data_IF_692551667094
#
_entry.id   IF_692551667094
#
_cell.length_a   1.000
_cell.length_b   1.000
_cell.length_c   1.000
_cell.angle_alpha   90.00
_cell.angle_beta   90.00
_cell.angle_gamma   90.00
#
_symmetry.space_group_name_H-M   'P 1'
#
loop_
_entity.id
_entity.type
_entity.pdbx_description
1 polymer ?
#
# COMPACT_ATOMS: atom_id res chain seq x y z
N UNK A 1 -14.49 8.67 36.02
CA UNK A 1 -13.86 8.12 34.84
C UNK A 1 -13.70 6.30 35.30
N UNK A 2 -14.88 5.31 34.39
CA UNK A 2 -14.37 4.29 34.97
C UNK A 2 -13.11 4.14 34.12
N UNK A 3 -12.62 3.01 34.96
CA UNK A 3 -10.76 2.81 33.90
C UNK A 3 -10.86 1.93 32.55
N UNK A 4 -12.17 1.51 32.14
CA UNK A 4 -12.51 0.47 31.17
C UNK A 4 -12.62 1.75 30.17
N UNK A 5 -13.45 3.13 30.44
CA UNK A 5 -13.74 4.06 29.51
C UNK A 5 -12.12 4.47 29.11
N UNK A 6 -11.81 4.64 29.98
CA UNK A 6 -10.30 5.55 30.02
C UNK A 6 -9.54 4.67 28.56
N UNK A 7 -9.11 3.57 29.46
CA UNK A 7 -8.65 2.18 28.11
C UNK A 7 -9.10 2.00 27.37
N UNK A 8 -10.29 2.25 26.92
CA UNK A 8 -10.68 2.13 25.44
C UNK A 8 -10.73 3.82 24.59
N UNK A 9 -10.89 4.48 25.24
CA UNK A 9 -10.49 5.99 24.77
C UNK A 9 -9.27 5.72 24.08
N UNK A 10 -8.40 5.67 24.82
CA UNK A 10 -6.68 5.66 24.78
C UNK A 10 -6.39 4.36 23.66
N UNK A 11 -6.95 3.29 23.46
CA UNK A 11 -7.09 2.20 21.94
C UNK A 11 -7.28 2.94 21.20
N UNK A 12 -8.56 3.21 21.18
CA UNK A 12 -9.53 4.23 19.94
C UNK A 12 -7.95 5.35 18.99
N UNK A 13 -7.55 6.55 20.15
CA UNK A 13 -6.59 7.05 19.95
C UNK A 13 -5.40 6.88 18.95
N UNK A 14 -5.05 5.37 19.69
CA UNK A 14 -3.96 4.70 19.08
C UNK A 14 -4.32 3.94 17.69
N UNK A 15 -5.56 3.58 17.50
CA UNK A 15 -6.36 3.02 16.36
C UNK A 15 -5.96 3.94 15.50
N UNK A 16 -6.30 5.11 15.74
CA UNK A 16 -7.00 6.32 15.19
C UNK A 16 -5.49 6.63 14.07
N UNK A 17 -4.08 5.90 14.92
CA UNK A 17 -2.88 6.57 14.24
C UNK A 17 -1.42 5.43 13.69
N UNK A 18 -2.74 4.22 13.73
CA UNK A 18 -2.45 3.11 13.27
C UNK A 18 -1.70 3.33 11.58
N UNK A 19 -1.04 3.16 10.87
CA UNK A 19 -0.88 2.74 9.45
C UNK A 19 -0.07 1.79 9.08
N UNK A 20 -0.50 1.11 8.11
CA UNK A 20 -0.23 -0.16 7.64
C UNK A 20 0.77 0.19 6.31
N UNK A 21 1.88 0.00 6.09
CA UNK A 21 2.55 0.25 4.44
C UNK A 21 2.20 -1.46 3.47
N UNK A 22 1.40 -0.86 2.54
CA UNK A 22 0.96 -1.55 1.56
C UNK A 22 2.11 -2.13 0.55
N UNK A 23 2.35 -2.99 0.04
CA UNK A 23 3.36 -4.04 -0.59
C UNK A 23 3.12 -4.02 -1.96
N UNK A 24 3.63 -3.25 -3.29
CA UNK A 24 3.30 -2.77 -4.41
C UNK A 24 3.22 -4.68 -5.16
N UNK A 25 3.89 -5.50 -4.59
CA UNK A 25 3.76 -6.63 -4.84
C UNK A 25 2.75 -7.67 -4.81
N UNK A 26 1.94 -7.08 -4.01
CA UNK A 26 0.59 -8.12 -3.25
C UNK A 26 -0.52 -7.44 -4.57
N UNK A 27 0.04 -6.77 -5.44
CA UNK A 27 -1.49 -6.14 -6.59
C UNK A 27 -0.92 -6.73 -7.69
N UNK A 28 0.23 -7.54 -7.87
CA UNK A 28 0.16 -8.24 -8.85
C UNK A 28 -0.63 -9.67 -8.62
N UNK A 29 -0.01 -10.47 -10.06
CA UNK A 29 -1.21 -11.99 -10.20
C UNK A 29 -0.21 -12.74 -9.01
N UNK A 30 -0.52 -12.98 -7.80
CA UNK A 30 0.25 -14.06 -6.98
C UNK A 30 -0.33 -15.82 -7.30
N UNK A 31 0.51 -16.68 -6.57
CA UNK A 31 0.00 -17.99 -6.92
C UNK A 31 1.35 -18.89 -5.86
N UNK A 32 1.15 -20.25 -5.88
CA UNK A 32 2.49 -20.96 -5.45
C UNK A 32 3.10 -21.76 -6.15
N UNK A 33 4.10 -22.43 -6.01
CA UNK A 33 5.25 -23.17 -7.13
C UNK A 33 4.58 -23.94 -8.25
N UNK A 34 3.25 -24.59 -8.07
CA UNK A 34 3.04 -25.02 -9.11
C UNK A 34 1.85 -23.95 -10.25
N UNK A 35 1.26 -23.13 -9.59
CA UNK A 35 0.45 -21.98 -10.86
C UNK A 35 0.30 -21.08 -10.08
N UNK A 36 0.42 -19.74 -11.09
CA UNK A 36 -0.63 -19.05 -11.07
C UNK A 36 -1.43 -18.48 -12.16
N UNK A 37 -2.78 -17.98 -11.42
CA UNK A 37 -4.16 -18.14 -12.25
C UNK A 37 -4.01 -16.03 -12.21
N UNK A 38 -4.14 -15.86 -13.65
CA UNK A 38 -4.31 -14.37 -13.85
C UNK A 38 -5.37 -13.87 -13.80
N UNK A 39 -5.82 -12.60 -13.15
CA UNK A 39 -7.28 -12.35 -13.18
C UNK A 39 -7.02 -10.81 -14.02
N UNK A 40 -8.31 -11.23 -14.86
CA UNK A 40 -8.63 -9.26 -15.71
C UNK A 40 -8.33 -8.33 -14.53
N UNK A 41 -7.28 -6.91 -15.21
CA UNK A 41 -7.20 -6.14 -14.33
C UNK A 41 -6.28 -5.93 -13.41
N UNK A 42 -5.24 -7.02 -13.62
CA UNK A 42 -3.86 -6.93 -12.95
C UNK A 42 -3.38 -6.00 -13.62
N UNK A 43 -2.60 -4.99 -12.29
CA UNK A 43 -1.76 -4.19 -12.60
C UNK A 43 -0.37 -4.93 -13.66
N UNK A 44 0.02 -4.01 -14.49
CA UNK A 44 1.02 -4.09 -15.59
C UNK A 44 2.38 -3.94 -15.64
N UNK A 45 2.26 -2.65 -14.44
CA UNK A 45 3.56 -2.03 -14.15
C UNK A 45 3.31 -1.08 -12.57
N UNK A 46 4.69 -0.24 -12.19
CA UNK A 46 4.89 0.34 -11.22
C UNK A 46 3.85 1.17 -10.65
N UNK A 47 2.78 1.99 -12.03
CA UNK A 47 2.51 2.82 -11.34
C UNK A 47 0.78 2.77 -11.67
N UNK A 48 0.54 1.42 -11.86
CA UNK A 48 -0.82 0.95 -12.13
C UNK A 48 -0.78 -0.08 -10.87
N UNK A 49 0.44 -0.55 -10.15
CA UNK A 49 0.26 -1.59 -8.38
C UNK A 49 0.27 -0.06 -7.53
N UNK A 50 0.48 1.08 -7.60
CA UNK A 50 0.48 2.53 -6.55
C UNK A 50 -0.87 3.04 -6.70
N UNK A 51 -1.32 3.01 -8.08
CA UNK A 51 -2.77 3.59 -8.23
C UNK A 51 -4.18 2.29 -7.45
N UNK A 52 -3.59 1.16 -7.64
CA UNK A 52 -4.56 0.12 -6.91
C UNK A 52 -4.23 -0.18 -5.53
N UNK A 53 -2.52 0.52 -4.60
CA UNK A 53 -2.85 1.23 -3.37
C UNK A 53 -3.44 2.22 -2.85
N UNK A 54 -3.58 2.93 -3.71
CA UNK A 54 -3.78 4.25 -3.45
C UNK A 54 -5.40 4.25 -3.06
N UNK A 55 -6.25 3.07 -3.95
CA UNK A 55 -7.68 2.92 -3.63
C UNK A 55 -7.87 1.72 -2.48
N UNK A 56 -6.81 1.25 -1.81
CA UNK A 56 -7.13 0.66 -0.59
C UNK A 56 -6.94 1.36 0.09
N UNK A 57 -5.99 2.75 -0.02
CA UNK A 57 -6.28 3.45 1.11
C UNK A 57 -7.44 4.90 1.10
N UNK A 58 -7.99 4.92 -0.07
CA UNK A 58 -9.41 5.49 -0.20
C UNK A 58 -10.16 5.22 0.78
N UNK A 59 -10.50 3.77 0.70
CA UNK A 59 -11.44 3.13 1.22
C UNK A 59 -10.72 2.52 2.65
N UNK A 60 -10.04 2.91 3.19
CA UNK A 60 -9.37 2.17 4.22
C UNK A 60 -8.75 3.48 5.30
N UNK A 61 -8.35 4.52 4.62
CA UNK A 61 -7.50 5.60 5.44
C UNK A 61 -6.77 5.53 6.08
N UNK A 62 -6.54 3.80 6.25
CA UNK A 62 -4.49 3.77 7.14
C UNK A 62 -3.56 3.19 6.29
N UNK A 63 -3.69 3.19 5.16
CA UNK A 63 -2.50 2.69 4.24
C UNK A 63 -1.91 3.67 3.18
N UNK A 64 -1.22 4.77 3.99
CA UNK A 64 -1.04 6.35 2.55
C UNK A 64 0.69 5.66 2.79
N UNK A 65 1.20 4.80 2.14
CA UNK A 65 2.37 4.15 1.98
C UNK A 65 2.76 3.29 1.37
N UNK A 66 3.24 3.13 0.33
CA UNK A 66 3.12 1.58 -0.74
C UNK A 66 4.77 1.22 -1.22
N UNK A 67 5.59 0.23 -0.24
CA UNK A 67 6.80 0.35 -0.37
C UNK A 67 6.95 -1.13 -1.77
N UNK A 68 8.21 -0.65 -2.50
CA UNK A 68 8.29 -0.91 -3.58
C UNK A 68 9.39 -2.33 -3.51
N UNK A 69 9.50 -2.63 -4.24
CA UNK A 69 10.80 -3.95 -4.62
C UNK A 69 11.62 -4.03 -5.80
N UNK A 70 12.81 -4.00 -5.69
CA UNK A 70 13.71 -4.17 -6.80
C UNK A 70 14.31 -4.89 -7.18
N UNK A 71 14.27 -5.70 -8.36
CA UNK A 71 13.96 -4.89 -9.79
C UNK A 71 12.55 -4.96 -10.12
N UNK A 72 11.38 -5.75 -9.37
CA UNK A 72 10.16 -5.83 -10.10
C UNK A 72 9.02 -4.52 -10.12
N UNK A 73 10.05 -3.00 -9.68
CA UNK A 73 8.98 -1.76 -9.76
C UNK A 73 10.53 -1.28 -9.94
N UNK A 74 11.24 -1.61 -10.75
CA UNK A 74 12.42 -0.77 -11.66
C UNK A 74 11.28 0.05 -12.36
N UNK A 75 11.71 1.41 -12.82
CA UNK A 75 11.28 2.87 -13.78
C UNK A 75 12.18 3.17 -14.15
N UNK A 76 12.10 4.08 -15.39
CA UNK A 76 13.12 4.93 -15.54
C UNK A 76 13.03 6.07 -14.86
N UNK A 77 11.84 6.92 -13.31
CA UNK A 77 11.93 8.06 -13.32
C UNK A 77 11.42 7.36 -12.18
N UNK A 78 12.23 7.67 -10.87
CA UNK A 78 11.19 7.54 -9.46
C UNK A 78 10.67 8.86 -9.10
N UNK A 79 10.93 9.72 -9.42
CA UNK A 79 10.55 11.33 -9.31
C UNK A 79 9.41 11.17 -9.60
N UNK A 80 8.58 10.59 -11.56
CA UNK A 80 7.57 10.74 -11.84
C UNK A 80 7.03 9.53 -10.66
N UNK A 81 7.24 8.38 -10.28
CA UNK A 81 6.30 7.09 -9.74
C UNK A 81 6.02 8.26 -8.58
N UNK A 82 6.84 8.98 -7.26
CA UNK A 82 6.48 9.07 -6.29
C UNK A 82 5.36 10.62 -6.68
N UNK A 83 5.42 11.35 -7.61
CA UNK A 83 4.34 12.57 -7.89
C UNK A 83 3.57 11.69 -8.14
N UNK A 84 3.03 10.87 -9.31
CA UNK A 84 1.85 10.10 -9.51
C UNK A 84 1.31 9.28 -7.46
N UNK A 85 2.06 9.00 -7.12
CA UNK A 85 1.65 8.86 -5.74
C UNK A 85 0.77 9.77 -4.99
N UNK A 86 1.75 10.92 -5.14
CA UNK A 86 1.37 12.14 -3.88
C UNK A 86 0.07 12.32 -4.42
N UNK A 87 -0.11 12.37 -6.01
CA UNK A 87 -1.24 13.39 -6.74
C UNK A 87 -2.79 12.05 -6.20
N UNK A 88 -2.19 10.89 -6.17
CA UNK A 88 -3.41 9.96 -5.86
C UNK A 88 -3.64 9.44 -3.98
N UNK A 89 -2.71 10.58 -3.66
CA UNK A 89 -2.85 10.73 -1.90
C UNK A 89 -2.20 9.29 -1.06
N UNK A 90 -0.96 9.02 -1.64
CA UNK A 90 -0.07 8.30 -1.19
C UNK A 90 1.10 8.56 -1.52
N UNK A 91 2.22 7.81 -0.52
CA UNK A 91 3.33 8.10 -1.02
C UNK A 91 4.88 6.93 -0.84
N UNK A 92 5.14 7.00 -1.55
CA UNK A 92 6.39 6.25 -1.44
C UNK A 92 7.06 5.40 -0.35
N UNK A 93 7.28 4.57 0.60
CA UNK A 93 7.87 4.11 1.52
C UNK A 93 8.85 3.50 1.41
N UNK A 94 9.43 2.01 2.39
CA UNK A 94 10.58 1.52 1.93
C UNK A 94 10.42 0.73 0.77
N UNK A 95 11.84 0.27 0.30
CA UNK A 95 12.29 0.30 -1.16
C UNK A 95 13.04 -1.33 -0.35
N UNK A 96 12.59 -2.78 -0.88
CA UNK A 96 12.96 -3.99 -0.70
C UNK A 96 14.03 -4.20 -2.02
N UNK A 97 14.85 -5.45 -2.12
CA UNK A 97 15.92 -5.56 -2.59
C UNK A 97 15.68 -7.35 -2.72
#
# INVERSE_FOLDING_TARGET
MDATEAQRTHALAALRQQTIELPSWAFGNSGTRFKVFGTPGTPRDPFEKVSDAAQVHRYTGIAPRVSLHIPWDLVEDYGKLAAHAADLGVTIGMVNA
#
